data_IF_374803787296
#
_entry.id   IF_374803787296
#
_cell.length_a   1.000
_cell.length_b   1.000
_cell.length_c   1.000
_cell.angle_alpha   90.00
_cell.angle_beta   90.00
_cell.angle_gamma   90.00
#
_symmetry.space_group_name_H-M   'P 1'
#
loop_
_entity.id
_entity.type
_entity.pdbx_description
1 polymer ?
#
# COMPACT_ATOMS: atom_id res chain seq x y z
N UNK A 1 4.94 21.60 21.18
CA UNK A 1 3.94 22.76 20.26
C UNK A 1 3.45 21.83 19.70
N UNK A 2 1.91 22.16 19.60
CA UNK A 2 1.53 20.76 19.21
C UNK A 2 1.00 21.11 17.47
N UNK A 3 1.66 19.72 17.16
CA UNK A 3 1.35 20.13 15.35
C UNK A 3 0.40 20.31 14.81
N UNK A 4 -0.15 21.26 14.24
CA UNK A 4 -1.43 21.42 13.54
C UNK A 4 -1.28 20.76 11.95
N UNK A 5 -2.91 20.79 11.69
CA UNK A 5 -3.27 19.82 10.51
C UNK A 5 -2.52 19.72 9.26
N UNK A 6 -2.34 18.88 8.45
CA UNK A 6 -1.35 19.10 6.77
C UNK A 6 -3.18 18.58 5.86
N UNK A 7 -3.13 19.67 4.85
CA UNK A 7 -4.06 19.56 3.64
C UNK A 7 -3.49 18.07 2.88
N UNK A 8 -3.98 16.81 3.15
CA UNK A 8 -3.30 15.84 1.44
C UNK A 8 -4.05 15.58 -0.22
N UNK A 9 -3.19 16.16 -1.04
CA UNK A 9 -4.41 16.38 -2.22
C UNK A 9 -3.78 15.61 -3.20
N UNK A 10 -4.20 16.02 -4.63
CA UNK A 10 -3.35 15.05 -5.55
C UNK A 10 -3.16 16.29 -6.49
N UNK A 11 -2.03 16.18 -7.24
CA UNK A 11 -2.28 17.44 -8.56
C UNK A 11 -1.21 16.62 -9.48
N UNK A 12 -1.69 17.19 -10.78
CA UNK A 12 -1.25 16.87 -12.13
C UNK A 12 -0.40 17.29 -12.81
N UNK A 13 0.68 17.45 -13.20
CA UNK A 13 1.49 18.10 -13.33
C UNK A 13 1.29 18.82 -15.01
N UNK A 14 0.23 18.10 -15.54
CA UNK A 14 -0.07 18.41 -17.21
C UNK A 14 -1.66 19.13 -17.34
N UNK A 15 -2.34 19.25 -16.14
CA UNK A 15 -3.11 19.72 -15.85
C UNK A 15 -3.20 21.38 -15.00
N UNK A 16 -4.08 22.18 -15.40
CA UNK A 16 -4.07 23.68 -15.33
C UNK A 16 -3.94 24.17 -13.81
N UNK A 17 -3.32 24.79 -13.18
CA UNK A 17 -2.98 25.32 -11.98
C UNK A 17 -4.56 25.90 -11.48
N UNK A 18 -4.89 26.24 -10.24
CA UNK A 18 -5.61 26.53 -10.05
C UNK A 18 -5.50 26.95 -7.96
N UNK A 19 -5.33 28.31 -7.75
CA UNK A 19 -5.36 28.43 -6.16
C UNK A 19 -6.38 27.19 -5.61
N UNK A 20 -6.06 27.24 -4.20
CA UNK A 20 -6.97 26.42 -3.17
C UNK A 20 -6.89 27.10 -2.27
N UNK A 21 -8.51 27.31 -1.98
CA UNK A 21 -9.21 28.54 -0.74
C UNK A 21 -9.58 27.75 0.41
N UNK A 22 -10.40 28.21 1.33
CA UNK A 22 -11.37 27.15 2.43
C UNK A 22 -10.11 26.43 3.09
N UNK A 23 -8.78 26.94 3.25
CA UNK A 23 -7.53 26.17 3.87
C UNK A 23 -7.53 26.98 5.70
N UNK A 24 -8.35 27.16 6.01
CA UNK A 24 -8.67 27.78 7.18
C UNK A 24 -7.94 27.17 8.47
N UNK A 25 -8.09 25.70 8.25
CA UNK A 25 -8.02 25.04 9.45
C UNK A 25 -6.34 23.81 9.21
N UNK A 26 -5.72 24.39 8.34
CA UNK A 26 -4.55 23.76 7.54
C UNK A 26 -3.37 24.90 7.76
N UNK A 27 -2.03 24.52 8.48
CA UNK A 27 -0.71 24.97 8.00
C UNK A 27 -0.40 25.17 6.77
N UNK A 28 -0.52 23.90 5.96
CA UNK A 28 -0.06 23.48 4.79
C UNK A 28 -0.49 22.53 4.04
N UNK A 29 -0.86 22.20 2.72
CA UNK A 29 -0.62 21.24 1.73
C UNK A 29 0.25 20.69 1.19
N UNK A 30 0.24 19.44 1.83
CA UNK A 30 1.31 18.18 1.05
C UNK A 30 0.24 17.40 -0.22
N UNK A 31 0.83 17.39 -1.45
CA UNK A 31 0.35 17.52 -2.44
C UNK A 31 0.79 16.26 -3.18
N UNK A 32 0.37 14.83 -3.51
CA UNK A 32 1.04 14.00 -4.11
C UNK A 32 1.10 14.90 -5.61
N UNK A 33 2.06 14.52 -6.57
CA UNK A 33 2.36 14.70 -7.26
C UNK A 33 2.03 13.82 -8.19
N UNK A 34 1.25 13.54 -10.00
CA UNK A 34 1.10 12.78 -10.58
C UNK A 34 1.71 13.48 -12.24
N UNK A 35 2.00 12.53 -12.81
CA UNK A 35 2.44 12.69 -14.49
C UNK A 35 1.50 11.32 -14.98
N UNK A 36 1.05 11.57 -16.14
CA UNK A 36 0.04 10.67 -16.19
C UNK A 36 -0.64 9.51 -15.52
N UNK A 37 -1.11 9.90 -14.58
CA UNK A 37 -1.97 9.03 -13.26
C UNK A 37 -0.62 8.64 -12.57
N UNK A 38 0.48 8.81 -12.78
CA UNK A 38 1.97 7.78 -12.31
C UNK A 38 2.04 8.74 -11.07
N UNK A 39 2.58 8.73 -9.93
CA UNK A 39 3.45 9.50 -8.79
C UNK A 39 4.89 9.57 -9.08
N UNK A 40 5.06 10.88 -9.09
CA UNK A 40 6.56 11.41 -9.54
C UNK A 40 7.08 11.95 -8.79
N UNK A 41 6.63 12.53 -6.83
CA UNK A 41 6.84 13.42 -6.00
C UNK A 41 5.89 14.16 -4.92
N UNK A 42 6.27 13.97 -3.80
CA UNK A 42 6.03 15.59 -2.99
C UNK A 42 5.64 16.85 -3.37
N UNK A 43 5.10 17.75 -3.19
CA UNK A 43 5.37 19.22 -2.44
C UNK A 43 4.28 19.49 -1.42
N UNK A 44 4.98 20.05 -0.55
CA UNK A 44 4.90 20.60 0.09
C UNK A 44 4.30 22.52 0.07
N UNK A 45 3.29 22.51 -0.04
CA UNK A 45 2.46 24.05 -0.64
C UNK A 45 2.18 25.07 0.80
N UNK A 46 2.74 26.23 0.46
CA UNK A 46 2.44 27.14 1.99
C UNK A 46 1.01 27.29 1.85
N UNK A 47 0.12 27.50 3.27
CA UNK A 47 -0.97 27.97 3.31
C UNK A 47 -0.50 29.77 4.21
N UNK A 48 -1.27 30.80 3.77
CA UNK A 48 -1.39 32.25 4.19
C UNK A 48 -3.04 32.58 4.27
N UNK A 49 -3.39 32.90 4.98
CA UNK A 49 -4.92 33.64 5.40
C UNK A 49 -5.97 32.41 4.58
N UNK A 50 -5.77 31.29 4.77
CA UNK A 50 -6.76 30.25 4.26
C UNK A 50 -6.93 30.05 2.96
N UNK A 51 -5.47 30.62 2.23
CA UNK A 51 -5.28 30.18 0.67
C UNK A 51 -4.06 29.80 0.68
N UNK A 52 -3.95 28.94 -0.89
CA UNK A 52 -2.75 28.87 -1.55
C UNK A 52 -2.28 29.15 -2.71
N UNK A 53 -1.98 30.03 -3.25
CA UNK A 53 -1.86 30.81 -4.43
C UNK A 53 -1.65 29.97 -5.60
N UNK A 54 -1.88 30.29 -6.97
CA UNK A 54 -1.38 29.76 -8.04
C UNK A 54 -0.41 29.69 -8.33
N UNK A 55 0.32 30.33 -8.06
CA UNK A 55 1.78 30.79 -8.03
C UNK A 55 2.98 30.21 -7.20
N UNK A 56 2.40 29.73 -6.31
CA UNK A 56 3.09 28.79 -4.94
C UNK A 56 2.99 27.64 -5.31
N UNK A 57 2.04 26.85 -6.47
CA UNK A 57 1.91 25.79 -6.93
C UNK A 57 2.59 25.51 -7.26
N UNK A 58 2.33 26.45 -8.47
CA UNK A 58 3.32 26.35 -10.17
C UNK A 58 4.89 26.28 -9.67
N UNK A 59 5.59 27.30 -8.82
CA UNK A 59 6.75 27.43 -8.51
C UNK A 59 7.39 26.05 -7.70
N UNK A 60 6.31 25.58 -6.49
CA UNK A 60 6.27 24.30 -6.57
C UNK A 60 6.72 22.95 -7.35
N UNK A 61 5.71 22.97 -8.36
CA UNK A 61 5.88 21.78 -9.49
C UNK A 61 7.51 21.91 -10.48
N UNK A 62 7.63 23.37 -10.46
CA UNK A 62 8.71 23.57 -11.23
C UNK A 62 9.69 23.06 -10.64
N UNK A 63 9.79 22.45 -8.97
CA UNK A 63 10.66 22.29 -8.57
C UNK A 63 10.91 20.87 -8.29
N UNK A 64 10.15 20.12 -8.70
CA UNK A 64 10.03 18.81 -8.91
C UNK A 64 10.95 18.06 -10.35
N UNK A 65 12.23 17.40 -10.09
CA UNK A 65 12.63 16.53 -11.08
C UNK A 65 11.58 15.53 -11.26
N UNK A 66 11.10 15.59 -12.36
CA UNK A 66 10.56 14.06 -12.77
C UNK A 66 11.31 12.94 -12.63
N UNK A 67 10.78 12.25 -11.37
CA UNK A 67 11.67 11.00 -11.13
C UNK A 67 11.03 10.42 -12.62
N UNK A 68 12.11 9.92 -13.22
CA UNK A 68 12.35 9.09 -14.01
C UNK A 68 11.36 7.52 -14.76
N UNK A 69 10.35 7.79 -13.85
CA UNK A 69 9.54 6.96 -14.43
C UNK A 69 8.97 6.65 -16.06
N UNK A 70 9.08 5.43 -16.37
CA UNK A 70 8.85 5.64 -17.58
C UNK A 70 7.12 5.42 -18.00
N UNK A 71 6.27 6.65 -18.64
CA UNK A 71 5.29 7.03 -18.23
C UNK A 71 3.97 5.62 -18.40
N UNK A 72 3.32 5.68 -18.37
CA UNK A 72 1.71 4.41 -18.10
C UNK A 72 1.74 4.21 -19.11
N UNK A 73 2.46 4.72 -20.65
CA UNK A 73 2.05 4.69 -21.78
C UNK A 73 3.40 3.43 -22.66
N UNK A 74 3.74 2.47 -21.84
CA UNK A 74 4.10 1.59 -22.67
C UNK A 74 3.02 0.41 -22.44
N UNK A 75 2.61 0.52 -23.22
CA UNK A 75 0.83 -0.07 -23.48
C UNK A 75 1.12 -1.32 -24.50
N UNK A 76 2.38 -1.71 -24.99
CA UNK A 76 2.81 -2.89 -25.89
C UNK A 76 3.01 -4.00 -25.24
N UNK A 77 2.00 -5.17 -25.35
CA UNK A 77 2.44 -6.25 -25.30
C UNK A 77 2.53 -7.26 -23.97
N UNK A 78 1.92 -6.73 -22.90
CA UNK A 78 2.32 -7.56 -21.81
C UNK A 78 1.53 -8.98 -21.47
N UNK A 79 2.70 -9.93 -21.82
CA UNK A 79 1.65 -11.45 -21.55
C UNK A 79 0.57 -11.46 -20.77
N UNK A 80 -0.11 -12.09 -20.72
CA UNK A 80 -1.57 -12.41 -20.18
C UNK A 80 -1.30 -11.95 -18.70
N UNK A 81 -2.09 -10.99 -18.39
CA UNK A 81 -2.21 -10.31 -16.95
C UNK A 81 -2.48 -11.53 -16.32
N UNK A 82 -1.82 -11.46 -15.09
CA UNK A 82 -1.67 -12.86 -13.88
C UNK A 82 -3.38 -12.59 -13.51
N UNK A 83 -4.29 -13.80 -12.72
CA UNK A 83 -5.31 -13.04 -12.27
C UNK A 83 -4.99 -12.86 -10.63
N UNK A 84 -5.43 -12.39 -10.08
CA UNK A 84 -5.48 -11.63 -8.64
C UNK A 84 -6.37 -11.64 -7.52
N UNK A 85 -5.63 -12.42 -6.18
CA UNK A 85 -6.90 -12.80 -5.32
C UNK A 85 -6.40 -11.11 -4.34
N UNK A 86 -7.21 -10.38 -3.83
CA UNK A 86 -6.88 -9.27 -3.07
C UNK A 86 -7.23 -9.68 -1.97
N UNK A 87 -6.41 -9.89 -0.37
CA UNK A 87 -6.66 -10.39 0.45
C UNK A 87 -6.60 -9.29 1.43
N UNK A 88 -7.57 -9.01 2.06
CA UNK A 88 -8.03 -8.09 3.05
C UNK A 88 -8.55 -8.41 4.24
N UNK A 89 -7.42 -8.42 5.71
CA UNK A 89 -7.66 -9.51 6.86
C UNK A 89 -8.34 -8.05 7.27
N UNK A 90 -9.37 -8.42 8.59
CA UNK A 90 -10.02 -7.48 9.16
C UNK A 90 -10.57 -8.38 10.74
N UNK A 91 -10.60 -7.59 11.47
CA UNK A 91 -11.09 -8.08 13.08
C UNK A 91 -11.42 -6.78 13.12
N UNK A 92 -13.34 -7.06 13.84
CA UNK A 92 -14.17 -6.12 14.20
C UNK A 92 -13.96 -4.62 13.98
N UNK A 93 -13.68 -4.23 12.67
CA UNK A 93 -13.41 -2.75 12.17
C UNK A 93 -13.91 -2.76 11.04
N UNK A 94 -15.38 -3.37 11.19
CA UNK A 94 -16.27 -3.21 9.66
C UNK A 94 -16.26 -1.68 9.09
N UNK A 95 -16.37 -0.84 9.80
CA UNK A 95 -16.39 0.41 9.16
C UNK A 95 -15.10 1.04 8.16
N UNK A 96 -13.82 0.93 8.88
CA UNK A 96 -13.15 0.80 8.00
C UNK A 96 -13.03 -0.13 6.71
N UNK A 97 -13.62 -1.56 7.37
CA UNK A 97 -13.65 -2.18 5.70
C UNK A 97 -14.55 -1.39 4.93
N UNK A 98 -15.37 -1.52 5.38
CA UNK A 98 -16.42 -1.02 4.17
C UNK A 98 -15.72 -0.09 3.10
N UNK A 99 -15.04 1.21 3.92
CA UNK A 99 -14.34 2.08 3.10
C UNK A 99 -13.40 1.53 2.47
N UNK A 100 -12.42 0.20 2.75
CA UNK A 100 -11.81 -0.17 2.17
C UNK A 100 -11.99 -0.98 0.99
N UNK A 101 -13.07 -1.66 0.67
CA UNK A 101 -14.05 -2.38 -0.02
C UNK A 101 -14.32 -1.17 -1.12
N UNK A 102 -15.30 -0.02 -0.70
CA UNK A 102 -15.10 1.40 -1.69
C UNK A 102 -14.29 1.41 -2.60
N UNK A 103 -12.98 1.58 -2.32
CA UNK A 103 -11.48 1.89 -2.61
C UNK A 103 -11.69 0.75 -3.86
N UNK A 104 -11.66 -0.35 -3.86
CA UNK A 104 -11.23 -2.26 -3.91
C UNK A 104 -12.55 -2.07 -4.96
N UNK A 105 -13.68 -1.74 -5.42
CA UNK A 105 -14.31 -1.67 -6.12
C UNK A 105 -14.25 -0.36 -7.70
N UNK A 106 -13.51 0.42 -7.56
CA UNK A 106 -12.54 1.53 -8.51
C UNK A 106 -11.32 0.51 -8.94
N UNK A 107 -10.90 -0.68 -8.75
CA UNK A 107 -9.87 -0.86 -8.86
C UNK A 107 -9.87 -1.35 -10.80
N UNK A 108 -8.62 -1.07 -11.43
CA UNK A 108 -9.38 -0.64 -13.23
C UNK A 108 -8.35 -2.45 -13.33
N UNK A 109 -8.87 -3.94 -13.20
CA UNK A 109 -8.38 -4.69 -13.21
C UNK A 109 -9.41 -5.99 -12.89
N UNK A 110 -9.32 -6.61 -14.40
CA UNK A 110 -10.45 -7.43 -14.78
C UNK A 110 -10.27 -8.64 -14.45
N UNK A 111 -9.06 -9.20 -14.08
CA UNK A 111 -8.87 -10.77 -13.57
C UNK A 111 -8.44 -10.18 -12.11
N UNK A 112 -9.40 -10.20 -11.44
CA UNK A 112 -9.44 -9.18 -10.10
C UNK A 112 -10.60 -10.51 -9.37
N UNK A 113 -10.29 -10.90 -7.95
CA UNK A 113 -11.14 -11.26 -6.76
C UNK A 113 -10.52 -10.59 -5.57
N UNK A 114 -11.99 -10.29 -4.48
CA UNK A 114 -11.52 -9.89 -3.21
C UNK A 114 -11.84 -10.95 -2.23
N UNK A 115 -11.44 -10.83 -1.42
CA UNK A 115 -11.54 -12.35 -0.66
C UNK A 115 -11.08 -11.16 1.06
N UNK A 116 -12.36 -11.43 1.66
CA UNK A 116 -12.20 -10.90 3.04
C UNK A 116 -12.25 -12.17 3.75
N UNK A 117 -11.10 -11.88 4.68
CA UNK A 117 -10.75 -12.90 5.78
C UNK A 117 -11.30 -12.08 7.45
N UNK A 118 -12.05 -12.28 7.70
CA UNK A 118 -12.47 -12.14 9.39
C UNK A 118 -11.92 -13.05 10.12
N UNK A 119 -10.99 -12.11 11.02
CA UNK A 119 -10.22 -13.02 12.01
C UNK A 119 -10.52 -12.83 13.06
N UNK A 120 -10.96 -13.82 13.46
CA UNK A 120 -11.73 -14.22 15.56
C UNK A 120 -12.69 -12.96 15.91
N UNK A 121 -14.02 -12.99 14.40
CA UNK A 121 -14.78 -11.49 14.93
C UNK A 121 -15.97 -12.02 16.54
N UNK A 122 -16.08 -11.01 16.65
CA UNK A 122 -16.64 -10.31 17.72
C UNK A 122 -18.19 -10.96 17.83
N UNK A 123 -18.83 -10.59 16.11
CA UNK A 123 -19.85 -10.43 15.65
C UNK A 123 -20.08 -11.19 14.15
N UNK A 124 -21.39 -11.30 13.50
CA UNK A 124 -21.61 -11.25 12.50
C UNK A 124 -21.42 -10.05 11.59
N UNK A 125 -21.06 -9.22 11.99
CA UNK A 125 -20.94 -7.47 11.25
C UNK A 125 -20.19 -7.58 9.79
N UNK A 126 -19.65 -7.96 10.17
CA UNK A 126 -18.38 -8.30 8.77
C UNK A 126 -19.08 -8.87 7.71
N UNK A 127 -19.66 -10.62 8.29
CA UNK A 127 -19.95 -11.18 7.08
C UNK A 127 -21.60 -10.63 6.82
N UNK A 128 -22.02 -9.81 7.54
CA UNK A 128 -23.45 -9.29 6.53
C UNK A 128 -23.02 -8.05 5.98
N UNK A 129 -21.84 -7.42 6.19
CA UNK A 129 -21.31 -6.51 5.36
C UNK A 129 -21.18 -7.06 3.94
N UNK A 130 -20.10 -7.51 3.97
CA UNK A 130 -20.05 -8.62 2.41
C UNK A 130 -20.66 -9.15 1.46
N UNK A 131 -21.72 -9.94 2.58
CA UNK A 131 -23.48 -10.44 1.66
C UNK A 131 -24.21 -9.41 0.94
N UNK A 132 -24.15 -8.28 1.63
CA UNK A 132 -24.98 -7.53 1.49
C UNK A 132 -24.15 -5.86 0.43
N UNK A 133 -23.08 -6.20 0.05
CA UNK A 133 -22.52 -5.63 -0.71
C UNK A 133 -22.80 -6.41 -1.92
N UNK A 134 -22.58 -7.81 -2.18
CA UNK A 134 -22.32 -8.58 -3.11
C UNK A 134 -21.65 -8.73 -3.98
N UNK A 135 -21.73 -8.79 -5.49
CA UNK A 135 -20.10 -8.65 -6.38
C UNK A 135 -19.30 -9.70 -5.81
N UNK A 136 -17.77 -9.65 -6.42
CA UNK A 136 -16.67 -10.46 -6.68
C UNK A 136 -15.87 -10.54 -5.41
N UNK A 137 -17.02 -10.58 -4.19
CA UNK A 137 -16.17 -10.32 -3.03
C UNK A 137 -16.09 -11.52 -2.16
N UNK A 138 -15.60 -12.64 -1.89
CA UNK A 138 -15.49 -13.79 -1.31
C UNK A 138 -15.44 -13.65 0.43
N UNK A 139 -15.91 -14.19 1.77
CA UNK A 139 -15.85 -14.11 2.69
C UNK A 139 -15.45 -15.26 2.89
N UNK A 140 -14.21 -15.28 4.06
CA UNK A 140 -14.16 -16.06 4.71
C UNK A 140 -13.69 -16.36 5.85
N UNK A 141 -13.73 -16.52 7.06
CA UNK A 141 -13.48 -16.81 8.69
C UNK A 141 -12.14 -17.73 9.30
N UNK A 142 -11.26 -17.04 9.78
CA UNK A 142 -10.26 -17.46 10.53
C UNK A 142 -10.55 -17.24 12.08
N UNK A 143 -10.54 -18.34 13.13
CA UNK A 143 -11.14 -18.66 14.31
C UNK A 143 -9.86 -18.21 14.99
N UNK A 144 -9.03 -18.44 14.86
CA UNK A 144 -7.23 -18.36 15.42
C UNK A 144 -7.13 -16.83 15.40
N UNK A 145 -7.20 -16.01 16.43
CA UNK A 145 -7.27 -14.65 16.48
C UNK A 145 -5.57 -14.49 15.91
N UNK A 146 -4.91 -13.54 15.22
CA UNK A 146 -3.92 -13.12 14.56
C UNK A 146 -3.94 -12.89 13.44
N UNK A 147 -3.45 -11.52 13.06
CA UNK A 147 -2.97 -11.24 11.65
C UNK A 147 -2.56 -12.04 10.65
N UNK A 148 -1.48 -12.48 11.04
CA UNK A 148 -0.56 -13.85 10.38
C UNK A 148 -1.64 -15.29 10.37
N UNK A 149 -2.22 -15.18 11.45
CA UNK A 149 -3.11 -16.58 11.05
C UNK A 149 -4.22 -16.12 9.75
N UNK A 150 -4.87 -14.67 9.40
CA UNK A 150 -5.81 -14.40 8.62
C UNK A 150 -5.00 -14.50 7.27
N UNK A 151 -3.99 -13.90 7.61
CA UNK A 151 -3.04 -13.74 6.01
C UNK A 151 -2.66 -15.22 5.95
N UNK A 152 -2.50 -16.11 6.63
CA UNK A 152 -2.59 -17.98 5.76
C UNK A 152 -3.68 -18.22 5.38
N UNK A 153 -5.02 -18.12 6.21
CA UNK A 153 -6.09 -18.14 5.60
C UNK A 153 -5.83 -18.05 4.36
N UNK A 154 -5.97 -16.41 4.09
CA UNK A 154 -5.93 -16.05 3.04
C UNK A 154 -5.29 -16.87 1.94
N UNK A 155 -3.74 -17.37 2.50
CA UNK A 155 -2.88 -18.14 1.12
C UNK A 155 -3.26 -19.27 1.05
N UNK A 156 -4.13 -20.43 1.83
CA UNK A 156 -4.95 -20.99 1.57
C UNK A 156 -6.22 -20.83 0.19
N UNK A 157 -6.56 -20.07 0.85
CA UNK A 157 -8.31 -19.95 0.25
C UNK A 157 -8.25 -18.84 -1.25
N UNK A 158 -7.14 -18.59 -1.46
CA UNK A 158 -6.91 -17.66 -2.82
C UNK A 158 -6.38 -17.95 -3.77
N UNK A 159 -7.36 -17.79 -4.84
CA UNK A 159 -7.49 -18.58 -6.48
C UNK A 159 -6.18 -18.11 -7.45
N UNK A 160 -6.09 -16.94 -7.08
CA UNK A 160 -5.20 -16.09 -8.00
C UNK A 160 -3.97 -16.71 -8.35
N UNK A 161 -3.42 -16.17 -9.29
CA UNK A 161 -1.98 -16.43 -9.62
C UNK A 161 -0.79 -15.60 -8.58
N UNK A 162 -1.36 -14.55 -8.09
CA UNK A 162 -0.78 -13.17 -7.33
C UNK A 162 -1.91 -13.11 -6.36
N UNK A 163 -1.18 -13.52 -4.93
CA UNK A 163 -2.05 -12.61 -3.83
C UNK A 163 -1.30 -11.85 -3.35
N UNK A 164 -2.55 -10.55 -3.41
CA UNK A 164 -2.06 -9.01 -2.62
C UNK A 164 -3.07 -9.03 -1.10
N UNK A 165 -2.13 -8.52 -0.57
CA UNK A 165 -2.29 -8.00 0.69
C UNK A 165 -2.83 -6.51 1.34
N UNK A 166 -3.99 -6.49 1.74
CA UNK A 166 -3.86 -5.44 2.02
C UNK A 166 -4.97 -4.74 3.86
N UNK A 167 -4.73 -3.46 4.48
CA UNK A 167 -4.96 -3.67 5.58
C UNK A 167 -6.65 -3.12 5.47
N UNK A 168 -7.64 -3.49 6.17
CA UNK A 168 -8.57 -2.48 6.81
C UNK A 168 -9.00 -1.59 6.28
N UNK A 169 -7.93 -0.72 6.69
CA UNK A 169 -7.81 0.66 7.38
C UNK A 169 -6.87 1.44 6.02
N UNK A 170 -6.94 0.96 4.99
CA UNK A 170 -6.46 1.37 3.40
C UNK A 170 -7.52 1.90 2.90
N UNK A 171 -7.03 2.75 1.93
CA UNK A 171 -7.76 2.89 0.45
C UNK A 171 -7.11 2.88 -0.40
N UNK A 172 -7.32 1.66 -1.54
CA UNK A 172 -6.37 1.78 -2.48
C UNK A 172 -6.45 2.79 -3.75
N UNK A 173 -5.44 3.05 -4.59
CA UNK A 173 -5.21 3.90 -5.63
C UNK A 173 -6.26 2.85 -7.00
N UNK A 174 -6.47 3.19 -8.06
CA UNK A 174 -7.34 2.88 -8.98
C UNK A 174 -6.15 1.96 -9.65
N UNK A 175 -4.90 2.48 -10.02
CA UNK A 175 -3.74 1.94 -10.27
C UNK A 175 -2.61 1.01 -9.36
N UNK A 176 -3.53 0.24 -8.60
CA UNK A 176 -2.70 -0.18 -7.40
C UNK A 176 -2.29 -1.77 -7.71
N UNK A 177 -3.58 -2.47 -8.56
CA UNK A 177 -3.18 -3.94 -8.84
C UNK A 177 -2.66 -4.12 -10.42
N UNK A 178 -3.00 -2.46 -11.14
CA UNK A 178 -2.50 -2.86 -12.50
C UNK A 178 -0.95 -2.61 -12.36
N UNK A 179 0.04 -2.27 -11.60
CA UNK A 179 0.96 -1.61 -11.17
C UNK A 179 1.95 -3.21 -10.63
N UNK A 180 1.35 -3.92 -9.95
CA UNK A 180 1.59 -5.18 -9.44
C UNK A 180 1.52 -6.18 -10.09
N UNK A 181 0.32 -6.18 -10.98
CA UNK A 181 0.85 -7.22 -12.44
C UNK A 181 1.68 -7.00 -12.99
N UNK A 182 1.89 -5.91 -13.61
CA UNK A 182 2.88 -5.13 -14.45
C UNK A 182 4.42 -5.41 -13.99
N UNK A 183 4.75 -5.56 -12.91
CA UNK A 183 6.00 -5.41 -12.02
C UNK A 183 5.91 -6.79 -11.72
N UNK A 184 4.91 -8.05 -11.75
CA UNK A 184 4.86 -9.55 -12.03
C UNK A 184 5.33 -9.85 -13.60
N UNK A 185 4.98 -8.99 -14.16
CA UNK A 185 4.80 -9.46 -15.76
C UNK A 185 6.35 -9.56 -16.66
N UNK A 186 6.71 -8.14 -15.57
CA UNK A 186 8.33 -7.23 -16.54
C UNK A 186 9.14 -8.09 -16.12
N UNK A 187 9.52 -9.11 -14.65
CA UNK A 187 10.30 -10.00 -14.48
C UNK A 187 10.31 -10.92 -13.79
N UNK A 188 10.55 -12.33 -14.23
CA UNK A 188 9.90 -13.65 -14.13
C UNK A 188 10.40 -14.05 -12.55
N UNK A 189 11.77 -13.62 -12.15
CA UNK A 189 12.41 -13.71 -10.95
C UNK A 189 11.90 -12.96 -9.27
N UNK A 190 10.68 -11.95 -9.99
CA UNK A 190 10.13 -11.16 -8.52
C UNK A 190 9.24 -12.40 -8.35
N UNK A 191 9.17 -12.49 -6.97
CA UNK A 191 8.56 -13.50 -6.48
C UNK A 191 7.49 -12.47 -5.20
N UNK A 192 7.99 -11.18 -4.72
CA UNK A 192 6.97 -10.25 -3.91
C UNK A 192 7.24 -8.88 -4.55
N UNK A 193 6.19 -8.17 -4.88
CA UNK A 193 5.72 -7.07 -4.68
C UNK A 193 5.44 -6.16 -3.81
N UNK A 194 6.16 -4.56 -3.48
CA UNK A 194 5.40 -3.84 -2.30
C UNK A 194 5.42 -2.74 -2.96
N UNK A 195 4.52 -1.85 -2.52
CA UNK A 195 4.46 -0.64 -2.98
C UNK A 195 4.13 0.16 -2.48
N UNK A 196 3.90 1.62 -2.76
CA UNK A 196 3.85 3.50 -1.53
C UNK A 196 2.57 3.19 -1.43
N UNK A 197 3.00 3.19 0.07
CA UNK A 197 1.83 3.73 1.34
C UNK A 197 1.99 4.91 1.58
N UNK A 198 1.18 5.91 1.48
CA UNK A 198 1.06 7.29 1.83
C UNK A 198 0.14 7.67 3.08
N UNK A 199 -0.01 8.17 3.63
CA UNK A 199 -1.07 8.88 4.45
C UNK A 199 -2.55 9.21 3.82
N UNK A 200 -3.61 8.83 4.70
CA UNK A 200 -5.12 9.13 3.92
C UNK A 200 -5.36 10.13 5.01
N UNK A 201 -4.66 10.41 5.71
CA UNK A 201 -5.37 12.27 6.64
C UNK A 201 -3.97 12.64 7.59
N UNK A 202 -3.88 13.67 7.46
CA UNK A 202 -2.88 14.27 8.02
C UNK A 202 -3.91 15.11 9.18
N UNK A 203 -4.80 15.02 9.87
CA UNK A 203 -5.84 15.87 10.65
C UNK A 203 -5.62 15.89 12.04
N UNK A 204 -4.58 15.19 12.54
CA UNK A 204 -4.14 14.88 14.26
C UNK A 204 -2.45 15.05 14.46
N UNK A 205 -2.01 15.95 15.52
CA UNK A 205 -0.92 15.56 15.89
C UNK A 205 -0.17 13.96 16.04
N UNK A 206 -1.12 13.05 16.28
CA UNK A 206 -0.65 11.90 16.12
C UNK A 206 -0.61 11.27 14.67
N UNK A 207 -1.26 11.72 13.81
CA UNK A 207 -0.73 11.28 12.53
C UNK A 207 0.23 12.21 11.50
N UNK A 208 0.86 13.13 12.15
CA UNK A 208 1.59 14.06 11.53
C UNK A 208 3.02 13.53 12.06
N UNK A 209 2.73 13.37 13.60
CA UNK A 209 4.54 12.76 13.99
C UNK A 209 4.35 11.29 13.56
N UNK A 210 3.61 10.42 13.37
CA UNK A 210 3.49 9.16 12.75
C UNK A 210 4.41 9.64 11.04
N UNK A 211 3.64 10.40 10.54
CA UNK A 211 4.28 10.48 8.77
C UNK A 211 5.56 11.05 9.17
N UNK A 212 5.61 11.99 9.91
CA UNK A 212 7.43 12.62 10.21
C UNK A 212 8.47 11.41 10.66
N UNK A 213 8.29 10.46 11.61
CA UNK A 213 8.82 9.87 12.42
C UNK A 213 9.05 8.31 11.76
N UNK A 214 7.64 7.54 11.26
CA UNK A 214 7.47 6.60 11.25
C UNK A 214 7.08 5.88 9.47
N UNK A 215 6.90 7.04 8.92
CA UNK A 215 6.03 6.81 7.45
C UNK A 215 6.38 5.69 6.83
N UNK A 216 5.55 5.20 6.34
CA UNK A 216 5.35 3.98 5.02
C UNK A 216 6.30 4.03 3.76
N UNK A 217 6.23 5.15 3.54
CA UNK A 217 6.63 5.81 2.39
C UNK A 217 8.15 5.26 1.86
N UNK A 218 8.60 5.01 0.83
CA UNK A 218 10.34 4.73 0.63
C UNK A 218 10.52 5.40 -1.05
N UNK A 219 9.85 7.03 -1.21
CA UNK A 219 10.30 7.31 -1.73
C UNK A 219 9.67 7.16 -3.58
N UNK A 220 9.86 7.52 -4.65
CA UNK A 220 8.93 7.24 -6.10
C UNK A 220 10.21 7.07 -6.84
N UNK A 221 11.16 6.50 -6.33
CA UNK A 221 12.17 4.98 -7.18
C UNK A 221 11.83 3.67 -7.35
N UNK A 222 10.95 2.98 -8.69
CA UNK A 222 11.41 1.39 -8.55
C UNK A 222 12.55 1.47 -8.13
N UNK A 223 12.63 0.18 -6.90
CA UNK A 223 13.91 -0.87 -6.98
C UNK A 223 13.82 -2.05 -6.80
N UNK A 224 14.82 -3.13 -7.40
CA UNK A 224 14.65 -4.29 -7.92
C UNK A 224 16.08 -4.60 -6.45
N UNK A 225 15.44 -5.68 -5.66
CA UNK A 225 16.30 -5.88 -4.60
C UNK A 225 16.35 -7.52 -4.43
N UNK A 226 17.70 -7.63 -4.39
CA UNK A 226 18.09 -9.17 -4.59
C UNK A 226 19.25 -9.72 -3.63
N UNK A 227 19.27 -10.51 -3.06
CA UNK A 227 20.44 -11.31 -2.35
C UNK A 227 21.94 -10.55 -3.02
N UNK A 228 22.63 -9.85 -2.12
CA UNK A 228 23.69 -9.44 -2.12
C UNK A 228 24.86 -10.08 -1.90
N UNK A 229 25.51 -11.24 -2.43
CA UNK A 229 26.01 -12.34 -1.66
C UNK A 229 27.38 -12.21 -1.68
N UNK A 230 27.90 -11.04 -2.53
CA UNK A 230 29.60 -10.64 -2.25
C UNK A 230 29.76 -9.61 -1.18
N UNK A 231 28.26 -8.54 -1.04
CA UNK A 231 28.60 -7.56 0.17
C UNK A 231 28.76 -7.86 1.39
N UNK A 232 28.85 -7.01 2.33
CA UNK A 232 29.02 -7.78 4.09
C UNK A 232 28.10 -7.77 4.61
N UNK A 233 28.13 -8.67 5.25
CA UNK A 233 26.64 -9.60 6.16
C UNK A 233 25.79 -8.70 6.39
N UNK A 234 25.80 -7.42 6.89
CA UNK A 234 24.69 -6.69 7.77
C UNK A 234 23.94 -5.67 6.19
N UNK A 235 24.32 -6.09 5.08
CA UNK A 235 24.11 -5.44 3.73
C UNK A 235 23.49 -6.53 3.07
N UNK A 236 23.62 -7.76 2.97
CA UNK A 236 23.31 -9.06 2.07
C UNK A 236 21.80 -8.73 1.65
N UNK A 237 20.70 -8.51 2.89
CA UNK A 237 19.43 -8.66 2.78
C UNK A 237 19.23 -6.99 2.63
N UNK A 238 19.71 -5.79 3.22
CA UNK A 238 19.24 -4.65 3.59
C UNK A 238 18.90 -4.42 4.70
N UNK A 239 17.78 -3.43 5.39
CA UNK A 239 17.32 -3.36 6.72
C UNK A 239 15.87 -3.39 6.24
N UNK A 240 15.33 -4.24 7.44
CA UNK A 240 13.95 -4.41 6.84
C UNK A 240 12.66 -3.43 7.01
N UNK A 241 12.85 -2.76 7.08
CA UNK A 241 12.15 -1.28 6.75
C UNK A 241 12.52 -0.77 5.37
N UNK A 242 13.33 -1.40 4.62
CA UNK A 242 13.87 -0.56 3.08
C UNK A 242 13.06 -1.59 2.01
N UNK A 243 12.11 -2.64 2.44
CA UNK A 243 11.25 -3.23 1.37
C UNK A 243 10.03 -3.19 0.94
N UNK A 244 9.29 -2.21 2.09
CA UNK A 244 7.69 -2.32 2.20
C UNK A 244 7.49 -2.43 3.36
N UNK A 245 5.97 -2.98 3.47
CA UNK A 245 4.97 -3.07 4.85
C UNK A 245 3.99 -4.13 4.39
N UNK A 246 3.55 -4.75 5.26
CA UNK A 246 2.39 -5.65 5.04
C UNK A 246 1.10 -4.90 4.31
N UNK A 247 0.85 -3.70 4.69
CA UNK A 247 -0.55 -2.99 4.40
C UNK A 247 -0.32 -2.92 2.47
N UNK A 248 0.80 -3.35 2.18
CA UNK A 248 1.22 -2.90 0.75
C UNK A 248 2.00 -3.73 0.07
N UNK A 249 1.91 -5.54 -0.33
CA UNK A 249 2.55 -6.52 -0.61
C UNK A 249 1.51 -6.93 -1.37
N UNK A 250 2.41 -7.94 -1.85
CA UNK A 250 1.55 -9.08 -3.22
C UNK A 250 3.18 -9.77 -3.04
N UNK A 251 2.38 -11.33 -3.43
CA UNK A 251 3.58 -12.29 -3.33
C UNK A 251 2.97 -13.06 -4.82
N UNK A 252 3.47 -13.83 -5.57
CA UNK A 252 3.11 -15.05 -6.68
C UNK A 252 2.93 -16.07 -5.60
N UNK A 253 1.77 -16.71 -6.00
CA UNK A 253 0.86 -17.99 -4.98
C UNK A 253 2.27 -19.20 -4.63
N UNK A 254 2.66 -19.58 -6.11
CA UNK A 254 3.46 -20.55 -5.88
C UNK A 254 4.61 -20.21 -5.17
N UNK A 255 4.85 -19.24 -4.63
CA UNK A 255 6.07 -18.58 -4.40
C UNK A 255 6.44 -19.67 -2.51
N UNK A 256 4.53 -19.63 -1.87
CA UNK A 256 4.62 -20.55 -0.54
C UNK A 256 4.38 -21.83 -0.66
N UNK A 257 4.95 -22.37 -1.84
CA UNK A 257 4.98 -24.22 -1.75
C UNK A 257 6.90 -23.87 -1.57
N UNK A 258 7.44 -22.57 -1.79
CA UNK A 258 9.11 -23.15 -1.58
C UNK A 258 9.25 -22.04 -0.14
N UNK A 259 8.94 -21.24 0.21
CA UNK A 259 8.95 -20.34 1.50
C UNK A 259 8.39 -20.56 2.56
N UNK A 260 7.05 -20.90 2.01
CA UNK A 260 6.07 -21.61 3.68
C UNK A 260 5.05 -20.33 3.69
N UNK A 261 4.29 -20.71 4.67
CA UNK A 261 3.44 -19.89 5.27
C UNK A 261 3.76 -18.50 5.97
N UNK A 262 3.52 -17.51 6.90
CA UNK A 262 3.70 -16.18 7.74
C UNK A 262 3.73 -17.42 8.73
N UNK A 263 4.83 -16.84 9.66
CA UNK A 263 4.82 -17.42 10.78
C UNK A 263 3.74 -16.75 12.27
N UNK A 264 2.78 -17.17 12.86
CA UNK A 264 2.16 -16.84 13.55
C UNK A 264 2.76 -16.37 15.18
N UNK A 265 3.97 -16.56 15.33
CA UNK A 265 4.68 -16.25 16.12
C UNK A 265 5.06 -14.48 16.31
N UNK A 266 5.08 -14.45 15.32
CA UNK A 266 5.67 -12.70 14.55
C UNK A 266 4.64 -11.89 14.17
N UNK A 267 3.26 -12.64 14.76
CA UNK A 267 2.07 -11.64 14.99
C UNK A 267 2.13 -10.43 15.51
N UNK A 268 1.59 -9.22 15.22
CA UNK A 268 1.50 -8.36 16.02
C UNK A 268 0.67 -8.21 17.69
N UNK A 269 0.14 -9.20 17.90
CA UNK A 269 -0.51 -9.83 18.85
C UNK A 269 0.65 -10.65 19.59
N UNK A 270 1.68 -11.00 19.40
CA UNK A 270 2.56 -11.49 20.30
C UNK A 270 3.87 -10.91 20.83
N UNK A 271 4.41 -11.42 21.84
CA UNK A 271 5.93 -10.81 22.30
C UNK A 271 6.75 -9.92 20.66
N UNK A 272 6.82 -10.42 19.70
CA UNK A 272 7.46 -10.34 18.69
C UNK A 272 6.94 -8.64 18.25
N UNK A 273 5.82 -8.36 18.73
CA UNK A 273 4.21 -7.40 18.13
C UNK A 273 4.75 -6.95 16.90
N UNK A 274 5.10 -8.26 15.82
CA UNK A 274 5.11 -7.68 14.75
C UNK A 274 6.24 -8.22 13.69
N UNK A 275 6.64 -8.35 12.50
CA UNK A 275 7.81 -8.72 11.67
C UNK A 275 7.67 -10.29 10.75
N UNK A 276 6.58 -10.25 10.81
CA UNK A 276 5.81 -11.24 9.85
C UNK A 276 5.90 -10.99 8.42
N UNK A 277 6.17 -9.91 8.15
CA UNK A 277 5.73 -9.13 6.68
C UNK A 277 7.94 -9.59 6.66
N UNK A 278 8.03 -8.96 7.14
CA UNK A 278 9.58 -8.44 7.38
C UNK A 278 10.24 -9.44 7.05
N UNK A 279 10.32 -10.82 8.45
CA UNK A 279 10.24 -11.46 7.96
C UNK A 279 9.93 -12.63 6.27
N UNK A 280 8.70 -12.43 5.79
CA UNK A 280 8.36 -13.13 4.92
C UNK A 280 9.28 -12.51 3.95
N UNK A 281 9.55 -11.07 3.33
CA UNK A 281 10.52 -10.49 2.61
C UNK A 281 12.00 -10.97 2.58
N UNK A 282 12.23 -11.35 3.84
CA UNK A 282 13.99 -12.04 4.03
C UNK A 282 13.32 -13.63 3.76
N UNK A 283 12.71 -14.25 3.98
CA UNK A 283 12.36 -15.68 3.24
C UNK A 283 12.57 -15.83 1.73
N UNK A 284 11.75 -14.73 0.77
CA UNK A 284 12.20 -14.41 -0.56
C UNK A 284 13.21 -14.09 -0.73
N UNK A 285 13.75 -13.33 -0.59
CA UNK A 285 15.41 -13.39 -0.49
C UNK A 285 15.96 -14.14 -0.58
N UNK A 286 16.52 -14.91 0.57
CA UNK A 286 17.15 -16.24 1.54
C UNK A 286 16.93 -17.32 0.24
N UNK A 287 16.36 -17.14 -0.36
CA UNK A 287 15.25 -18.64 -1.28
C UNK A 287 15.95 -17.80 -2.73
N UNK A 288 16.17 -16.89 -2.73
CA UNK A 288 16.97 -16.42 -4.25
C UNK A 288 16.16 -15.50 -5.21
N UNK A 289 14.75 -15.72 -4.95
CA UNK A 289 14.08 -14.50 -5.49
C UNK A 289 14.16 -13.23 -5.41
N UNK A 290 14.04 -12.64 -6.19
CA UNK A 290 13.74 -11.11 -5.98
C UNK A 290 12.59 -10.55 -5.38
N UNK A 291 12.67 -9.44 -4.54
CA UNK A 291 11.54 -8.26 -4.32
C UNK A 291 12.36 -6.98 -5.42
N UNK A 292 10.25 -6.21 -5.38
CA UNK A 292 10.51 -5.45 -6.42
C UNK A 292 9.47 -4.15 -5.34
N UNK A 293 10.20 -3.41 -5.06
CA UNK A 293 8.91 -2.22 -4.45
C UNK A 293 8.77 -1.28 -5.91
N UNK A 294 7.71 -1.39 -5.83
CA UNK A 294 6.76 -0.69 -7.01
C UNK A 294 5.66 0.95 -6.51
N UNK A 295 6.77 2.11 -6.96
CA UNK A 295 6.00 3.38 -6.39
C UNK A 295 4.54 3.36 -7.28
N UNK A 296 4.45 2.87 -7.74
CA UNK A 296 3.16 3.30 -8.41
C UNK A 296 1.90 2.18 -8.12
N UNK A 297 2.27 1.60 -7.14
CA UNK A 297 1.01 0.68 -6.78
C UNK A 297 0.80 1.53 -5.49
N UNK A 298 -0.07 2.41 -5.44
CA UNK A 298 -0.09 3.06 -4.44
C UNK A 298 -1.60 2.64 -3.51
N UNK A 299 -1.33 2.48 -2.12
CA UNK A 299 -2.36 2.98 -1.22
C UNK A 299 -2.12 3.78 0.07
N UNK A 300 -3.38 4.40 0.25
CA UNK A 300 -3.38 5.61 1.53
C UNK A 300 -3.78 4.73 2.92
N UNK A 301 -3.00 4.72 3.66
CA UNK A 301 -2.95 3.63 4.98
C UNK A 301 -3.67 5.19 6.43
N UNK A 302 -4.58 4.55 7.07
CA UNK A 302 -5.08 5.32 7.76
C UNK A 302 -4.43 5.81 9.09
N UNK A 303 -3.72 6.10 9.70
CA UNK A 303 -2.93 6.26 10.67
C UNK A 303 -3.81 6.76 12.01
N UNK A 304 -3.63 5.72 13.02
CA UNK A 304 -4.39 6.20 14.30
C UNK A 304 -4.38 7.58 14.08
N UNK A 305 -5.36 8.34 14.83
CA UNK A 305 -5.56 9.69 15.37
C UNK A 305 -5.13 9.93 16.77
N UNK A 306 -4.77 9.23 17.78
CA UNK A 306 -4.24 9.20 19.02
C UNK A 306 -2.57 8.30 19.45
N UNK A 307 -1.90 8.81 20.15
CA UNK A 307 -0.71 8.29 20.04
C UNK A 307 -0.25 6.66 21.01
N UNK A 308 -1.73 6.39 21.29
CA UNK A 308 -2.02 4.62 21.83
C UNK A 308 -1.80 3.75 20.98
#
# INVERSE_FOLDING_TARGET
MQLAPILLLELELDRPVRPLDGLDRFVAVEALVRRNGGPVGWVRLPVTQGRCSAEAIREALDRIEPATLPGPDERADLPSQPSVTVAVCTRDRTDDLARCLDSLDRLDYSALEVLVVDNAPSSEATRLLVRRRGGNVRYTREPRPGLDWARNRAIAEATGEVIAFTDDDVVADAGWIRAIAMAFAADASVAAVTGLVLPSELDTEAQVLFERYRSFGRGFAPRRIVQDHDGPVAHRYGAAGDYGTGANMAFRRAVFEQIGPFDPALDVGTLSRGGGDLEMFFRVLKEGHALRYEPRAIVRHRHRRTLE
#
